data_IF_618358957617
#
_entry.id   IF_618358957617
#
_cell.length_a   1.000
_cell.length_b   1.000
_cell.length_c   1.000
_cell.angle_alpha   90.00
_cell.angle_beta   90.00
_cell.angle_gamma   90.00
#
_symmetry.space_group_name_H-M   'P 1'
#
loop_
_entity.id
_entity.type
_entity.pdbx_description
1 polymer ?
#
# COMPACT_ATOMS: atom_id res chain seq x y z
N UNK A 1 -35.76 41.33 24.10
CA UNK A 1 -35.81 40.01 23.73
C UNK A 1 -35.65 39.73 22.38
N UNK A 2 -36.47 40.38 21.40
CA UNK A 2 -36.37 40.05 20.02
C UNK A 2 -34.80 39.64 19.21
N UNK A 3 -33.90 41.19 19.67
CA UNK A 3 -32.77 40.54 19.03
C UNK A 3 -31.18 39.67 19.97
N UNK A 4 -32.12 39.94 21.21
CA UNK A 4 -31.08 38.31 21.98
C UNK A 4 -32.07 37.00 21.07
N UNK A 5 -32.96 36.50 20.26
CA UNK A 5 -33.39 35.41 20.42
C UNK A 5 -32.95 35.33 19.09
N UNK A 6 -32.87 36.63 18.18
CA UNK A 6 -31.89 36.18 16.61
C UNK A 6 -30.52 36.21 17.14
N UNK A 7 -29.78 36.72 17.71
CA UNK A 7 -28.84 36.76 17.73
C UNK A 7 -28.32 35.20 17.97
N UNK A 8 -29.00 34.50 19.04
CA UNK A 8 -28.82 33.29 19.31
C UNK A 8 -29.22 32.31 18.65
N UNK A 9 -30.21 32.37 17.47
CA UNK A 9 -30.60 31.92 16.45
C UNK A 9 -29.83 31.79 15.09
N UNK A 10 -28.80 32.89 14.97
CA UNK A 10 -27.63 32.92 14.29
C UNK A 10 -26.58 32.39 14.94
N UNK A 11 -26.41 31.81 15.80
CA UNK A 11 -25.27 31.89 16.59
C UNK A 11 -25.56 30.10 16.59
N UNK A 12 -26.78 29.37 16.77
CA UNK A 12 -26.71 27.89 16.68
C UNK A 12 -26.56 27.83 14.87
N UNK A 13 -27.24 28.26 13.79
CA UNK A 13 -27.18 27.74 12.50
C UNK A 13 -25.41 28.71 12.05
N UNK A 14 -24.36 29.07 12.76
CA UNK A 14 -23.55 28.74 12.55
C UNK A 14 -22.45 27.79 13.07
N UNK A 15 -23.22 27.24 14.03
CA UNK A 15 -22.78 26.23 14.66
C UNK A 15 -23.07 25.01 14.14
N UNK A 16 -24.37 24.66 13.47
CA UNK A 16 -24.53 23.67 12.59
C UNK A 16 -23.94 23.78 11.39
N UNK A 17 -23.64 24.95 10.70
CA UNK A 17 -22.87 25.19 9.73
C UNK A 17 -21.86 24.65 9.37
N UNK A 18 -20.68 24.76 11.00
CA UNK A 18 -19.36 24.63 11.04
C UNK A 18 -19.40 23.29 11.36
N UNK A 19 -20.72 22.46 11.86
CA UNK A 19 -20.22 21.56 12.41
C UNK A 19 -20.65 20.31 10.97
N UNK A 20 -21.33 20.55 10.30
CA UNK A 20 -21.75 20.59 9.26
C UNK A 20 -20.24 19.84 8.17
N UNK A 21 -19.68 21.16 8.01
CA UNK A 21 -18.31 21.77 7.41
C UNK A 21 -17.25 20.69 7.83
N UNK A 22 -17.57 20.66 9.05
CA UNK A 22 -16.24 19.98 9.87
C UNK A 22 -16.54 18.66 9.31
N UNK A 23 -17.79 18.14 9.82
CA UNK A 23 -18.29 16.38 9.28
C UNK A 23 -17.68 16.25 7.73
N UNK A 24 -18.33 16.89 7.26
CA UNK A 24 -18.35 16.64 5.68
C UNK A 24 -16.24 16.71 5.25
N UNK A 25 -15.61 17.55 5.76
CA UNK A 25 -14.38 17.40 6.01
C UNK A 25 -13.62 16.16 6.40
N UNK A 26 -13.87 16.29 7.70
CA UNK A 26 -13.32 14.82 8.09
C UNK A 26 -13.67 13.48 6.98
N UNK A 27 -15.31 13.47 6.71
CA UNK A 27 -15.59 12.43 5.65
C UNK A 27 -14.90 12.44 4.23
N UNK A 28 -14.37 13.55 4.04
CA UNK A 28 -13.78 13.40 2.35
C UNK A 28 -11.88 13.72 2.78
N UNK A 29 -11.15 13.63 3.82
CA UNK A 29 -9.98 13.54 4.34
C UNK A 29 -9.70 12.02 3.72
N UNK A 30 -8.93 12.03 2.59
CA UNK A 30 -8.20 10.54 2.04
C UNK A 30 -7.46 9.76 3.26
N UNK A 31 -7.97 8.35 3.83
CA UNK A 31 -7.01 7.48 4.08
C UNK A 31 -5.65 7.62 3.79
N UNK A 32 -4.43 7.62 4.77
CA UNK A 32 -3.75 7.27 4.43
C UNK A 32 -2.79 5.47 5.04
N UNK A 33 -3.16 4.62 3.94
CA UNK A 33 -2.13 3.48 4.52
C UNK A 33 -0.89 3.32 5.37
N UNK A 34 -0.26 2.63 5.79
CA UNK A 34 0.98 2.91 6.14
C UNK A 34 1.86 2.51 4.64
N UNK A 35 1.41 2.28 3.52
CA UNK A 35 2.10 2.01 2.73
C UNK A 35 1.97 2.97 1.48
N UNK A 36 0.27 3.69 1.42
CA UNK A 36 0.64 5.16 0.67
C UNK A 36 1.38 6.42 1.72
N UNK A 37 2.11 6.25 2.90
CA UNK A 37 2.79 7.12 3.43
C UNK A 37 4.36 6.58 2.97
N UNK A 38 4.47 5.14 2.81
CA UNK A 38 5.97 4.80 2.69
C UNK A 38 6.18 5.18 1.04
N UNK A 39 5.04 5.41 0.27
CA UNK A 39 5.48 5.88 -0.99
C UNK A 39 5.76 7.17 -1.21
N UNK A 40 5.16 7.82 -0.31
CA UNK A 40 5.34 9.07 0.16
C UNK A 40 7.03 9.56 0.69
N UNK A 41 7.42 8.71 1.26
CA UNK A 41 8.97 8.47 2.43
C UNK A 41 10.03 7.97 1.39
N UNK A 42 8.94 6.92 0.12
CA UNK A 42 10.40 6.61 -1.06
C UNK A 42 10.63 8.04 -1.63
N UNK A 43 9.09 8.60 -2.01
CA UNK A 43 9.05 9.47 -3.49
C UNK A 43 10.15 11.11 -2.21
N UNK A 44 9.90 11.07 -1.18
CA UNK A 44 10.87 12.21 -0.74
C UNK A 44 12.12 11.90 -0.10
N UNK A 45 12.23 10.59 -0.32
CA UNK A 45 14.05 9.89 0.02
C UNK A 45 14.69 9.75 -1.12
N UNK A 46 13.61 10.39 -2.06
CA UNK A 46 14.96 9.85 -3.91
C UNK A 46 14.33 8.27 -4.13
N UNK A 47 14.34 7.22 -3.47
CA UNK A 47 14.51 6.38 -3.87
C UNK A 47 13.98 6.20 -5.25
N UNK A 48 12.88 6.49 -5.89
CA UNK A 48 12.63 6.09 -7.34
C UNK A 48 13.38 6.81 -8.21
N UNK A 49 14.59 7.06 -7.82
CA UNK A 49 15.67 7.83 -8.86
C UNK A 49 16.40 6.74 -8.98
N UNK A 50 16.73 5.80 -8.24
CA UNK A 50 17.74 4.74 -8.78
C UNK A 50 16.64 3.54 -8.89
N UNK A 51 15.34 3.00 -8.13
CA UNK A 51 14.67 1.92 -8.29
C UNK A 51 13.31 2.45 -9.24
N UNK A 52 13.58 3.14 -10.21
CA UNK A 52 12.66 3.38 -11.05
C UNK A 52 11.50 4.02 -10.71
N UNK A 53 10.73 4.34 -11.33
CA UNK A 53 9.17 4.74 -11.10
C UNK A 53 8.13 4.40 -10.39
N UNK A 54 8.14 4.42 -8.75
CA UNK A 54 7.25 3.56 -7.87
C UNK A 54 7.65 2.07 -7.78
N UNK A 55 9.04 2.36 -7.50
CA UNK A 55 9.99 0.96 -7.59
C UNK A 55 9.71 -0.09 -8.55
N UNK A 56 9.31 0.48 -9.63
CA UNK A 56 8.78 -0.66 -11.00
C UNK A 56 9.83 -0.63 -12.04
N UNK A 57 11.32 -0.47 -11.83
CA UNK A 57 12.84 -0.28 -12.95
C UNK A 57 13.87 -0.15 -12.18
N UNK A 58 15.04 -0.01 -12.62
CA UNK A 58 16.20 0.49 -12.09
C UNK A 58 17.25 0.95 -13.56
N UNK A 59 17.93 1.81 -12.71
CA UNK A 59 18.88 2.59 -13.42
C UNK A 59 20.33 1.65 -13.84
N UNK A 60 20.45 1.90 -14.67
CA UNK A 60 21.50 0.84 -15.55
C UNK A 60 22.93 0.82 -14.44
N UNK A 61 23.26 0.04 -14.23
CA UNK A 61 24.61 -0.38 -13.21
C UNK A 61 25.09 -1.89 -14.30
N UNK A 62 26.43 -1.97 -14.83
CA UNK A 62 26.87 -3.09 -15.51
C UNK A 62 27.36 -3.90 -14.51
N UNK A 63 27.53 -3.27 -13.14
CA UNK A 63 28.36 -4.45 -12.30
C UNK A 63 27.46 -4.64 -11.37
N UNK A 64 26.06 -4.21 -11.16
CA UNK A 64 24.93 -5.12 -10.55
C UNK A 64 24.59 -6.52 -11.09
N UNK A 65 24.54 -7.76 -10.63
CA UNK A 65 23.97 -8.36 -11.64
C UNK A 65 22.47 -8.42 -12.11
N UNK A 66 22.47 -8.52 -13.53
CA UNK A 66 21.22 -8.01 -14.55
C UNK A 66 21.54 -6.74 -14.76
N UNK A 67 22.46 -6.01 -14.40
CA UNK A 67 23.28 -5.17 -15.14
C UNK A 67 22.19 -3.64 -15.01
N UNK A 68 21.34 -3.87 -14.14
CA UNK A 68 20.60 -2.76 -13.12
C UNK A 68 20.69 -3.06 -12.11
N UNK A 69 20.19 -1.37 -11.57
CA UNK A 69 19.76 -1.59 -10.05
C UNK A 69 18.59 -2.43 -9.77
N UNK A 70 17.91 -3.13 -8.37
CA UNK A 70 16.87 -3.96 -8.56
C UNK A 70 15.67 -3.07 -8.40
N UNK A 71 14.71 -3.29 -9.13
CA UNK A 71 13.42 -2.97 -9.04
C UNK A 71 12.73 -3.82 -8.13
N UNK A 72 11.69 -3.12 -7.53
CA UNK A 72 11.28 -3.88 -6.46
C UNK A 72 9.98 -5.14 -6.76
N UNK A 73 10.28 -5.65 -7.58
CA UNK A 73 9.28 -6.74 -8.24
C UNK A 73 9.81 -7.96 -7.50
N UNK A 74 8.93 -8.97 -7.36
CA UNK A 74 9.19 -10.47 -5.82
C UNK A 74 10.64 -10.91 -7.19
N UNK A 75 10.62 -11.31 -8.69
CA UNK A 75 11.78 -11.83 -9.18
C UNK A 75 12.96 -11.45 -9.19
N UNK A 76 13.09 -10.27 -8.96
CA UNK A 76 14.07 -9.82 -8.87
C UNK A 76 15.01 -9.17 -7.61
N UNK A 77 14.11 -9.20 -6.47
CA UNK A 77 14.46 -9.00 -5.12
C UNK A 77 14.46 -10.14 -4.43
N UNK A 78 14.21 -11.35 -4.54
CA UNK A 78 14.27 -12.28 -3.79
C UNK A 78 15.66 -12.89 -3.71
N UNK A 79 16.74 -12.24 -5.05
CA UNK A 79 17.76 -12.54 -4.88
C UNK A 79 18.41 -11.59 -3.78
N UNK A 80 18.06 -10.68 -3.72
CA UNK A 80 19.00 -10.03 -2.44
C UNK A 80 18.25 -9.72 -0.83
N UNK A 81 16.88 -10.35 -0.96
CA UNK A 81 16.26 -10.56 0.34
C UNK A 81 15.47 -11.61 0.95
N UNK A 82 15.58 -12.26 2.02
CA UNK A 82 15.45 -13.57 2.33
C UNK A 82 14.87 -13.09 3.49
N UNK A 83 14.06 -11.81 4.12
CA UNK A 83 12.95 -11.61 5.20
C UNK A 83 12.92 -10.21 5.18
N UNK A 84 11.90 -9.66 5.72
CA UNK A 84 11.84 -8.22 6.37
C UNK A 84 13.11 -7.87 6.48
N UNK A 85 13.73 -7.99 7.24
CA UNK A 85 14.88 -7.42 8.33
C UNK A 85 15.85 -7.21 7.56
N UNK A 86 16.19 -8.49 6.12
CA UNK A 86 16.95 -7.88 5.18
C UNK A 86 16.34 -6.14 4.27
N UNK A 87 15.22 -6.15 4.26
CA UNK A 87 14.72 -5.01 4.01
C UNK A 87 14.71 -3.82 4.61
N UNK A 88 14.61 -3.89 5.96
CA UNK A 88 15.12 -3.01 6.75
C UNK A 88 16.26 -2.41 6.63
N UNK A 89 17.89 -3.55 6.90
CA UNK A 89 19.05 -3.86 6.88
C UNK A 89 19.58 -2.67 5.33
N UNK A 90 19.01 -3.28 4.47
CA UNK A 90 18.89 -2.44 3.13
C UNK A 90 18.37 -1.09 3.28
N UNK A 91 17.44 -0.89 3.69
CA UNK A 91 17.11 0.81 4.10
C UNK A 91 17.56 1.38 4.77
N UNK A 92 18.36 0.68 6.57
CA UNK A 92 19.10 1.37 7.06
C UNK A 92 20.89 1.48 6.63
N UNK A 93 21.68 1.10 6.05
CA UNK A 93 22.53 0.69 5.78
C UNK A 93 23.28 0.50 4.62
N UNK A 94 21.93 0.30 3.69
CA UNK A 94 22.61 0.22 2.10
C UNK A 94 23.30 -1.21 2.07
N UNK A 95 23.14 -2.05 3.07
CA UNK A 95 22.86 -3.29 2.65
C UNK A 95 22.92 -4.61 3.59
N UNK A 96 22.81 -6.16 3.81
CA UNK A 96 22.16 -6.58 5.06
C UNK A 96 23.47 -7.10 5.59
N UNK A 97 23.39 -6.83 6.85
CA UNK A 97 24.07 -7.48 7.55
C UNK A 97 24.69 -8.72 8.20
N UNK A 98 23.13 -9.52 7.48
CA UNK A 98 23.58 -11.34 7.75
C UNK A 98 24.58 -11.56 6.80
N UNK A 99 25.30 -12.81 7.26
CA UNK A 99 26.26 -12.78 6.68
C UNK A 99 26.42 -13.45 5.43
N UNK A 100 24.84 -14.34 5.08
CA UNK A 100 24.73 -15.25 4.17
C UNK A 100 24.16 -14.44 3.47
N UNK A 101 23.34 -13.29 3.20
CA UNK A 101 23.19 -12.06 2.16
C UNK A 101 24.60 -11.43 1.58
N UNK A 102 25.21 -10.92 2.71
CA UNK A 102 26.15 -10.31 2.68
C UNK A 102 27.12 -10.67 1.26
N UNK A 103 27.21 -12.32 1.53
CA UNK A 103 28.56 -13.01 1.00
C UNK A 103 27.77 -13.01 -0.43
N UNK A 104 26.55 -13.22 -0.81
CA UNK A 104 26.09 -12.96 -1.94
C UNK A 104 26.42 -11.36 -2.98
N UNK A 105 26.64 -10.30 -2.33
CA UNK A 105 26.83 -9.15 -2.73
C UNK A 105 28.20 -8.46 -2.43
N UNK A 106 28.98 -8.62 -1.34
CA UNK A 106 30.84 -8.59 -1.07
C UNK A 106 31.59 -9.42 -2.77
N UNK A 107 30.97 -9.93 -3.05
CA UNK A 107 31.53 -10.24 -4.70
C UNK A 107 31.59 -9.67 -5.95
N UNK A 108 30.40 -8.62 -5.56
CA UNK A 108 29.95 -8.07 -6.16
C UNK A 108 29.89 -6.06 -5.79
N UNK A 109 30.80 -5.62 -6.11
CA UNK A 109 30.81 -4.30 -5.63
C UNK A 109 30.28 -3.02 -6.98
N UNK A 110 29.41 -3.01 -6.61
CA UNK A 110 27.97 -2.18 -7.58
C UNK A 110 28.91 -0.75 -7.77
N UNK A 111 28.40 -0.37 -9.21
CA UNK A 111 29.06 0.95 -9.38
C UNK A 111 28.24 2.10 -9.00
N UNK A 112 26.84 1.95 -8.58
CA UNK A 112 25.70 2.25 -7.85
C UNK A 112 25.24 2.25 -6.26
N UNK A 113 26.24 1.90 -5.11
CA UNK A 113 25.42 1.95 -4.06
C UNK A 113 24.35 1.97 -3.90
N UNK A 114 23.66 1.36 -2.86
CA UNK A 114 22.49 1.78 -2.23
C UNK A 114 23.26 2.83 -0.71
N UNK A 115 22.43 3.65 -0.92
CA UNK A 115 22.69 4.53 0.08
C UNK A 115 22.21 4.57 1.68
N UNK A 116 22.79 4.77 2.29
CA UNK A 116 22.10 4.28 4.14
C UNK A 116 21.25 5.34 4.49
N UNK A 117 20.13 5.30 4.83
CA UNK A 117 19.11 6.18 5.28
C UNK A 117 19.07 6.32 7.14
N UNK A 118 20.08 4.94 7.50
CA UNK A 118 19.97 5.54 9.01
C UNK A 118 20.03 7.01 9.64
N UNK A 119 19.30 7.51 10.42
CA UNK A 119 19.43 8.96 10.89
C UNK A 119 18.75 9.88 10.02
N UNK A 120 18.06 9.61 9.00
CA UNK A 120 17.65 10.44 8.21
C UNK A 120 15.87 9.94 7.78
N UNK A 121 15.52 8.89 8.80
CA UNK A 121 14.32 8.18 8.74
C UNK A 121 13.52 8.18 10.16
N UNK A 122 12.47 8.07 10.70
CA UNK A 122 11.82 7.65 12.28
C UNK A 122 11.52 6.29 11.98
N UNK A 123 11.33 5.32 13.13
CA UNK A 123 11.07 4.13 13.25
C UNK A 123 9.64 4.03 12.07
N UNK A 124 8.54 4.92 12.25
CA UNK A 124 7.75 4.82 11.78
C UNK A 124 7.77 4.50 10.25
N UNK A 125 8.89 5.57 10.34
CA UNK A 125 9.03 6.09 8.37
C UNK A 125 9.57 4.67 8.07
N UNK A 126 10.73 4.10 8.58
CA UNK A 126 11.43 2.69 8.16
C UNK A 126 9.80 1.80 7.99
N UNK A 127 8.48 1.55 8.65
CA UNK A 127 7.61 1.23 8.67
C UNK A 127 7.06 0.91 7.68
N UNK A 128 6.62 2.51 7.70
CA UNK A 128 5.72 2.75 6.26
C UNK A 128 6.57 2.65 4.59
N UNK A 129 7.42 2.64 4.80
CA UNK A 129 8.58 2.13 3.66
C UNK A 129 8.75 0.88 3.65
N UNK A 130 8.70 -0.13 4.70
CA UNK A 130 8.83 -1.59 4.42
C UNK A 130 7.68 -1.97 3.73
N UNK A 131 5.97 -1.44 4.34
CA UNK A 131 5.03 -1.97 3.98
C UNK A 131 4.90 -1.38 2.71
N UNK A 132 5.28 -0.92 1.89
CA UNK A 132 5.41 -0.27 0.34
C UNK A 132 6.28 -1.37 0.09
N UNK A 133 7.07 -1.49 0.68
CA UNK A 133 8.06 -2.31 -0.67
C UNK A 133 7.68 -3.81 -0.20
N UNK A 134 7.02 -4.18 0.95
CA UNK A 134 6.23 -5.17 0.72
C UNK A 134 4.84 -5.47 -0.44
N UNK A 135 4.14 -4.28 -0.49
CA UNK A 135 3.15 -4.25 -1.64
C UNK A 135 3.35 -4.40 -2.76
N UNK A 136 4.78 -3.26 -3.59
CA UNK A 136 5.31 -3.30 -4.84
C UNK A 136 6.24 -4.55 -5.66
N UNK A 137 6.41 -5.15 -4.23
CA UNK A 137 7.43 -6.56 -4.50
C UNK A 137 6.31 -7.53 -4.98
N UNK A 138 5.27 -7.51 -3.82
CA UNK A 138 3.85 -8.82 -3.79
C UNK A 138 4.83 -10.19 -3.25
N UNK A 139 6.11 -9.67 -2.48
CA UNK A 139 6.64 -10.42 -1.34
C UNK A 139 5.66 -10.17 -0.58
N UNK A 140 5.16 -11.72 0.05
CA UNK A 140 4.50 -11.61 1.29
C UNK A 140 4.85 -13.20 1.72
N UNK A 141 5.52 -13.68 2.70
CA UNK A 141 5.88 -14.87 3.14
C UNK A 141 4.26 -14.87 3.57
N UNK A 142 3.88 -16.30 3.25
CA UNK A 142 2.85 -17.06 3.60
C UNK A 142 1.41 -16.90 3.61
N UNK A 143 1.56 -15.98 1.71
CA UNK A 143 0.13 -15.57 0.91
C UNK A 143 -0.56 -16.76 0.62
N UNK A 144 -1.93 -17.50 0.89
CA UNK A 144 -2.26 -18.82 0.62
C UNK A 144 -2.93 -18.75 -1.23
N UNK A 145 -2.80 -20.17 -1.53
CA UNK A 145 -2.69 -20.51 -2.98
C UNK A 145 -3.46 -19.84 -3.47
N UNK A 146 -4.56 -19.76 -3.43
CA UNK A 146 -5.76 -19.06 -3.71
C UNK A 146 -5.89 -17.62 -3.96
N UNK A 147 -5.22 -16.62 -2.70
CA UNK A 147 -5.49 -15.37 -2.42
C UNK A 147 -4.16 -15.36 -3.71
N UNK A 148 -2.76 -16.12 -3.89
CA UNK A 148 -2.16 -15.66 -4.95
C UNK A 148 -2.76 -16.20 -6.13
N UNK A 149 -3.04 -16.78 -6.85
CA UNK A 149 -3.88 -16.72 -7.84
C UNK A 149 -4.99 -15.46 -7.93
N UNK A 150 -5.70 -14.95 -7.26
CA UNK A 150 -6.28 -13.83 -7.05
C UNK A 150 -5.30 -12.76 -7.16
N UNK A 151 -4.44 -12.51 -6.86
CA UNK A 151 -3.30 -11.46 -7.17
C UNK A 151 -3.32 -11.78 -8.41
N UNK A 152 -2.93 -12.70 -9.39
CA UNK A 152 -2.13 -13.02 -10.48
C UNK A 152 -3.29 -12.72 -11.71
N UNK A 153 -4.65 -12.79 -11.14
CA UNK A 153 -5.39 -12.29 -11.77
C UNK A 153 -5.63 -10.81 -12.08
N UNK A 154 -5.55 -9.91 -10.54
CA UNK A 154 -5.11 -9.03 -10.79
C UNK A 154 -4.65 -7.73 -11.35
N UNK A 155 -2.99 -8.21 -11.20
CA UNK A 155 -2.24 -8.06 -12.00
C UNK A 155 -2.36 -8.08 -12.98
N UNK A 156 -2.77 -9.08 -13.93
CA UNK A 156 -3.39 -9.82 -15.54
C UNK A 156 -4.37 -8.58 -16.46
N UNK A 157 -5.06 -8.26 -15.23
CA UNK A 157 -6.20 -7.27 -15.88
C UNK A 157 -6.36 -6.38 -15.43
N UNK A 158 -4.95 -5.71 -14.92
CA UNK A 158 -4.35 -4.07 -14.54
C UNK A 158 -5.12 -3.45 -13.64
N UNK A 159 -5.55 -4.41 -12.94
CA UNK A 159 -6.05 -3.64 -11.33
C UNK A 159 -5.60 -2.67 -10.45
N UNK A 160 -4.31 -3.24 -10.66
CA UNK A 160 -3.31 -2.80 -9.75
C UNK A 160 -2.63 -0.81 -10.34
N UNK A 161 -2.95 -0.94 -12.08
CA UNK A 161 -2.62 0.27 -12.76
C UNK A 161 -3.33 1.50 -11.76
N UNK A 162 -4.80 1.04 -11.51
CA UNK A 162 -5.35 2.19 -10.61
C UNK A 162 -5.97 1.96 -9.76
N UNK A 163 -5.34 0.88 -9.03
CA UNK A 163 -5.63 0.42 -7.67
C UNK A 163 -4.61 0.81 -6.50
N UNK A 164 -3.26 0.83 -7.64
CA UNK A 164 -1.86 1.24 -6.99
C UNK A 164 -1.26 -0.32 -6.38
N UNK A 165 -0.02 -0.05 -6.43
CA UNK A 165 0.73 -1.98 -6.25
C UNK A 165 -0.33 -2.70 -5.17
N UNK A 166 -0.35 -3.74 -5.04
CA UNK A 166 -1.44 -4.78 -4.50
C UNK A 166 -2.38 -4.30 -3.92
N UNK A 167 -3.37 -3.52 -4.43
CA UNK A 167 -4.48 -2.57 -4.41
C UNK A 167 -4.32 -1.84 -3.47
N UNK A 168 -3.03 -0.93 -3.13
CA UNK A 168 -3.19 0.32 -1.97
C UNK A 168 -3.77 1.16 -1.62
N UNK A 169 -4.44 1.36 -3.54
CA UNK A 169 -5.22 2.87 -3.46
C UNK A 169 -3.99 4.10 -3.85
N UNK A 170 -4.32 5.19 -3.53
CA UNK A 170 -3.14 6.39 -3.08
C UNK A 170 -3.21 6.80 -4.85
N UNK A 171 -3.42 6.37 -6.06
CA UNK A 171 -3.59 7.09 -6.88
C UNK A 171 -4.82 8.05 -7.23
N UNK A 172 -4.52 9.46 -7.34
CA UNK A 172 -5.45 10.38 -7.79
C UNK A 172 -6.38 10.27 -9.12
N UNK A 173 -7.70 10.43 -8.23
CA UNK A 173 -8.59 10.40 -9.17
C UNK A 173 -9.69 11.85 -8.85
N UNK A 174 -9.33 12.84 -9.77
CA UNK A 174 -9.59 13.91 -9.39
C UNK A 174 -11.28 14.01 -9.54
N UNK A 175 -12.28 14.48 -8.95
CA UNK A 175 -13.77 14.93 -8.77
C UNK A 175 -14.53 13.48 -8.49
N UNK A 176 -13.79 12.27 -7.97
CA UNK A 176 -14.22 11.53 -6.68
C UNK A 176 -14.07 12.13 -5.85
N UNK A 177 -15.12 10.80 -4.44
CA UNK A 177 -15.43 11.74 -3.35
C UNK A 177 -14.77 12.28 -1.94
N UNK A 178 -13.57 11.51 -2.17
CA UNK A 178 -11.97 11.21 -1.99
C UNK A 178 -10.74 11.58 -2.66
N UNK A 179 -10.51 12.11 -3.64
CA UNK A 179 -10.37 12.64 -4.73
C UNK A 179 -8.91 11.66 -5.05
N UNK A 180 -9.41 10.25 -5.05
CA UNK A 180 -8.14 9.57 -5.30
C UNK A 180 -9.13 8.00 -5.05
N UNK A 181 -8.30 6.53 -5.53
CA UNK A 181 -8.88 5.61 -6.01
C UNK A 181 -8.46 4.88 -4.13
N UNK A 182 -9.24 4.27 -4.29
CA UNK A 182 -9.65 3.51 -2.94
C UNK A 182 -8.49 2.47 -2.48
N UNK A 183 -8.05 2.44 -1.31
CA UNK A 183 -7.32 0.96 -1.07
C UNK A 183 -8.53 -0.36 -0.79
N UNK A 184 -8.03 -1.27 -1.14
CA UNK A 184 -8.24 -2.54 -0.57
C UNK A 184 -8.54 -3.04 0.90
N UNK A 185 -7.16 -2.31 1.90
CA UNK A 185 -7.30 -3.09 2.62
C UNK A 185 -6.99 -2.10 3.84
N UNK A 186 -8.31 -0.99 3.42
CA UNK A 186 -7.93 0.41 4.30
C UNK A 186 -9.32 0.39 4.71
N UNK A 187 -9.64 0.82 5.94
CA UNK A 187 -11.13 1.62 6.42
C UNK A 187 -12.19 1.86 5.38
N UNK A 188 -11.49 2.90 4.30
CA UNK A 188 -12.12 3.55 2.73
C UNK A 188 -13.12 2.33 2.26
N UNK A 189 -12.44 1.06 2.16
CA UNK A 189 -13.13 -0.27 1.73
C UNK A 189 -14.66 -0.16 2.29
N UNK A 190 -14.46 -0.42 3.67
CA UNK A 190 -15.52 -0.77 4.59
C UNK A 190 -16.70 0.29 4.21
N UNK A 191 -16.28 1.54 4.11
CA UNK A 191 -17.14 2.56 3.42
C UNK A 191 -17.66 2.48 2.22
N UNK A 192 -16.94 1.80 1.39
CA UNK A 192 -17.76 1.10 -0.36
C UNK A 192 -17.94 0.36 -0.45
N UNK A 193 -17.74 -0.59 0.48
CA UNK A 193 -18.28 -1.99 0.30
C UNK A 193 -18.90 -2.65 1.63
N UNK A 194 -19.84 -3.04 1.46
CA UNK A 194 -20.64 -3.85 2.63
C UNK A 194 -20.15 -5.43 2.76
N UNK A 195 -19.77 -5.72 1.61
CA UNK A 195 -20.25 -7.64 1.57
C UNK A 195 -19.35 -7.97 0.57
N UNK A 196 -19.07 -9.18 0.47
CA UNK A 196 -18.59 -9.76 -0.86
C UNK A 196 -19.28 -9.98 -1.95
N UNK A 197 -20.99 -9.73 -1.65
CA UNK A 197 -21.80 -9.47 -3.06
C UNK A 197 -21.58 -8.11 -3.60
N UNK A 198 -21.64 -7.32 -2.65
CA UNK A 198 -21.50 -5.76 -3.41
C UNK A 198 -20.23 -5.27 -4.02
N UNK A 199 -19.04 -6.03 -3.42
CA UNK A 199 -18.04 -6.14 -3.99
C UNK A 199 -17.74 -7.05 -5.27
N UNK A 200 -18.37 -8.48 -5.94
CA UNK A 200 -18.94 -8.64 -6.89
C UNK A 200 -19.51 -7.84 -7.57
N UNK A 201 -20.58 -7.52 -7.14
CA UNK A 201 -21.38 -6.41 -8.11
C UNK A 201 -20.27 -5.30 -8.61
N UNK A 202 -19.32 -4.25 -7.66
CA UNK A 202 -18.59 -3.74 -7.80
C UNK A 202 -18.07 -4.26 -9.14
N UNK A 203 -17.21 -5.06 -9.27
CA UNK A 203 -16.29 -5.59 -9.88
C UNK A 203 -16.67 -5.88 -11.11
N UNK A 204 -18.18 -6.52 -11.40
CA UNK A 204 -18.51 -6.98 -13.08
C UNK A 204 -19.18 -5.73 -13.27
N UNK A 205 -19.87 -4.97 -12.48
CA UNK A 205 -20.58 -3.86 -13.35
C UNK A 205 -19.56 -2.28 -13.04
N UNK A 206 -18.83 -2.33 -12.50
CA UNK A 206 -18.29 -1.13 -12.07
C UNK A 206 -18.91 -0.27 -11.18
N UNK A 207 -19.79 -0.27 -10.98
CA UNK A 207 -20.39 0.27 -9.47
C UNK A 207 -21.47 -0.21 -9.01
N UNK A 208 -21.88 -0.11 -7.42
CA UNK A 208 -23.05 -0.61 -6.80
C UNK A 208 -24.29 -0.29 -7.00
N UNK A 209 -25.67 -1.02 -7.26
CA UNK A 209 -26.91 -0.60 -6.64
C UNK A 209 -26.89 0.64 -5.58
N UNK A 210 -26.82 0.15 -4.38
CA UNK A 210 -26.46 1.08 -3.52
C UNK A 210 -26.17 2.39 -3.23
N UNK A 211 -25.09 2.36 -3.92
CA UNK A 211 -24.36 3.97 -4.28
C UNK A 211 -24.86 4.61 -5.46
N UNK A 212 -25.17 4.16 -6.48
CA UNK A 212 -25.89 4.25 -7.55
C UNK A 212 -27.54 4.87 -7.14
N UNK A 213 -28.04 4.31 -6.70
CA UNK A 213 -29.43 4.66 -5.90
C UNK A 213 -29.31 6.08 -5.24
N UNK A 214 -28.28 5.96 -4.31
CA UNK A 214 -27.56 7.53 -3.11
C UNK A 214 -27.55 8.46 -4.29
N UNK A 215 -28.79 9.45 -4.13
CA UNK A 215 -28.16 10.80 -5.51
C UNK A 215 -26.86 11.58 -5.00
N UNK A 216 -26.18 11.76 -3.63
CA UNK A 216 -25.64 12.20 -2.93
C UNK A 216 -24.12 11.45 -3.72
N UNK A 217 -24.09 10.03 -3.59
CA UNK A 217 -23.20 9.52 -3.68
C UNK A 217 -22.51 9.13 -5.76
N UNK A 218 -23.67 9.21 -6.31
CA UNK A 218 -23.83 8.98 -7.83
C UNK A 218 -23.64 10.36 -8.18
N UNK A 219 -23.36 11.47 -7.67
CA UNK A 219 -22.98 12.39 -7.70
C UNK A 219 -21.74 12.50 -7.67
N UNK A 220 -21.01 12.36 -6.94
CA UNK A 220 -19.27 12.01 -7.62
C UNK A 220 -19.15 10.82 -7.80
N UNK A 221 -19.33 9.63 -8.35
CA UNK A 221 -19.69 8.59 -8.85
C UNK A 221 -19.49 9.14 -10.42
N UNK A 222 -20.40 9.49 -10.98
CA UNK A 222 -20.86 10.29 -12.22
C UNK A 222 -19.61 11.01 -12.77
N UNK A 223 -19.03 11.80 -11.70
CA UNK A 223 -18.11 13.20 -12.39
C UNK A 223 -16.70 12.52 -11.52
N UNK A 224 -16.55 11.38 -11.41
CA UNK A 224 -14.88 10.97 -11.37
C UNK A 224 -14.03 10.96 -12.66
N UNK A 225 -13.11 11.15 -12.47
CA UNK A 225 -12.57 11.46 -13.88
C UNK A 225 -11.71 10.00 -14.19
N UNK A 226 -11.35 8.63 -13.35
CA UNK A 226 -11.13 7.57 -13.35
C UNK A 226 -12.73 6.78 -13.07
N UNK A 227 -13.57 6.39 -13.38
CA UNK A 227 -14.79 5.24 -12.97
C UNK A 227 -14.15 3.76 -13.28
N UNK A 228 -14.31 2.91 -12.24
CA UNK A 228 -14.22 1.55 -12.32
C UNK A 228 -14.51 1.18 -13.31
N UNK A 229 -13.87 0.44 -14.31
CA UNK A 229 -14.69 -0.13 -15.45
C UNK A 229 -15.30 -1.45 -14.86
N UNK A 230 -16.16 -1.96 -15.87
CA UNK A 230 -16.94 -2.97 -15.70
C UNK A 230 -16.28 -3.91 -16.54
N UNK A 231 -15.75 -5.37 -15.52
CA UNK A 231 -15.51 -6.67 -15.86
C UNK A 231 -15.71 -8.11 -16.45
N UNK A 232 -17.34 -7.66 -16.34
CA UNK A 232 -18.07 -9.15 -16.56
C UNK A 232 -18.27 -9.67 -17.95
N UNK A 233 -17.41 -9.03 -18.66
CA UNK A 233 -16.94 -9.67 -20.44
C UNK A 233 -15.65 -10.52 -20.00
N UNK A 234 -15.36 -10.20 -18.77
CA UNK A 234 -13.33 -10.45 -19.23
C UNK A 234 -13.44 -10.83 -17.90
N UNK A 235 -14.24 -11.86 -17.08
CA UNK A 235 -14.18 -12.72 -16.33
C UNK A 235 -14.94 -14.00 -15.81
N UNK A 236 -14.06 -14.59 -15.76
CA UNK A 236 -14.99 -15.89 -15.01
C UNK A 236 -15.73 -15.91 -13.52
N UNK A 237 -16.41 -16.65 -13.11
CA UNK A 237 -17.04 -17.09 -11.70
C UNK A 237 -15.97 -17.43 -10.73
N UNK A 238 -14.94 -18.34 -11.40
CA UNK A 238 -14.05 -18.88 -10.75
C UNK A 238 -12.76 -17.71 -10.39
N UNK A 239 -12.67 -17.09 -11.39
CA UNK A 239 -11.65 -15.97 -11.57
C UNK A 239 -12.03 -14.72 -10.24
N UNK A 240 -13.33 -14.71 -10.20
CA UNK A 240 -14.29 -13.51 -9.24
C UNK A 240 -13.63 -13.95 -8.23
N UNK A 241 -14.36 -15.30 -7.58
CA UNK A 241 -13.92 -15.89 -6.72
C UNK A 241 -12.67 -15.75 -6.07
N UNK A 242 -11.40 -15.89 -6.66
CA UNK A 242 -9.85 -16.03 -6.36
C UNK A 242 -9.51 -14.34 -6.26
N UNK A 243 -10.47 -13.47 -7.38
CA UNK A 243 -9.93 -12.26 -6.80
C UNK A 243 -10.81 -11.89 -5.58
N UNK A 244 -11.52 -11.59 -5.20
CA UNK A 244 -12.41 -11.45 -3.62
C UNK A 244 -11.37 -12.36 -2.50
N UNK A 245 -11.33 -13.60 -2.88
CA UNK A 245 -10.16 -14.45 -1.76
C UNK A 245 -9.03 -13.21 -1.31
N UNK A 246 -8.30 -12.65 -2.81
CA UNK A 246 -7.18 -12.09 -2.65
C UNK A 246 -7.69 -10.43 -2.09
N UNK A 247 -8.63 -9.91 -2.08
CA UNK A 247 -9.00 -9.03 -1.22
C UNK A 247 -9.08 -9.35 -0.01
N UNK A 248 -9.95 -10.41 0.47
CA UNK A 248 -10.46 -10.67 1.94
C UNK A 248 -8.87 -10.88 2.56
N UNK A 249 -7.76 -11.73 1.98
CA UNK A 249 -7.00 -11.90 2.39
C UNK A 249 -5.89 -10.59 3.17
N UNK A 250 -5.76 -9.54 1.77
CA UNK A 250 -5.25 -8.42 2.19
C UNK A 250 -6.04 -7.73 3.71
N UNK A 251 -7.20 -8.19 3.55
CA UNK A 251 -7.86 -7.41 4.91
C UNK A 251 -7.64 -7.99 5.96
N UNK A 252 -7.25 -9.44 6.33
CA UNK A 252 -7.33 -10.49 7.29
C UNK A 252 -6.34 -10.37 8.00
N UNK A 253 -5.02 -10.25 6.89
CA UNK A 253 -3.51 -10.28 7.38
C UNK A 253 -2.92 -8.52 8.37
N UNK A 254 -3.80 -7.53 7.80
CA UNK A 254 -3.81 -6.30 8.93
C UNK A 254 -4.57 -6.81 10.20
N UNK A 255 -5.70 -7.30 10.88
CA UNK A 255 -6.17 -7.79 11.55
C UNK A 255 -5.41 -8.08 13.22
N UNK A 256 -4.28 -8.42 12.55
CA UNK A 256 -3.55 -8.98 13.55
C UNK A 256 -2.28 -8.02 14.29
N UNK A 257 -2.14 -7.80 15.64
CA UNK A 257 -1.37 -6.58 15.70
C UNK A 257 0.28 -7.21 15.85
N UNK A 258 1.24 -6.49 15.23
CA UNK A 258 2.86 -6.55 15.04
C UNK A 258 3.56 -7.36 15.98
N UNK A 259 3.14 -8.20 16.95
CA UNK A 259 3.57 -9.02 17.81
C UNK A 259 3.84 -10.58 17.25
N UNK A 260 3.62 -10.90 15.92
CA UNK A 260 4.25 -11.62 15.01
C UNK A 260 5.43 -11.10 14.16
N UNK A 261 5.56 -10.14 13.91
CA UNK A 261 6.73 -9.44 13.34
C UNK A 261 8.10 -9.70 14.01
N UNK A 262 8.18 -9.88 15.25
CA UNK A 262 9.00 -9.73 16.31
C UNK A 262 10.27 -10.67 16.07
N UNK A 263 11.40 -10.72 15.11
CA UNK A 263 12.05 -11.74 15.59
C UNK A 263 12.53 -12.53 16.17
N UNK A 264 12.72 -14.25 15.88
CA UNK A 264 12.93 -15.19 17.04
C UNK A 264 14.12 -14.48 17.97
N UNK A 265 13.78 -14.25 19.40
CA UNK A 265 14.66 -13.45 20.28
C UNK A 265 15.94 -14.45 20.21
N UNK A 266 16.50 -13.75 19.94
CA UNK A 266 18.41 -14.43 19.87
C UNK A 266 18.18 -14.67 21.55
N UNK A 267 18.67 -15.96 21.52
CA UNK A 267 19.87 -16.65 22.66
C UNK A 267 20.98 -16.21 23.12
N UNK A 268 20.88 -15.03 23.70
CA UNK A 268 22.62 -14.34 24.05
C UNK A 268 23.24 -15.85 24.47
N UNK A 269 23.65 -16.29 23.54
CA UNK A 269 24.65 -17.53 24.01
C UNK A 269 25.77 -16.51 24.25
N UNK A 270 26.83 -16.63 25.50
CA UNK A 270 27.50 -16.02 26.17
C UNK A 270 28.90 -16.50 25.74
N UNK A 271 29.94 -15.64 24.43
CA UNK A 271 31.09 -16.04 24.01
C UNK A 271 31.92 -16.00 25.25
N UNK A 272 33.06 -17.43 25.38
CA UNK A 272 33.90 -17.23 26.20
C UNK A 272 34.92 -16.48 25.61
N UNK A 273 35.54 -15.12 26.53
CA UNK A 273 36.73 -14.78 26.00
C UNK A 273 37.94 -15.57 26.42
N UNK A 274 38.62 -16.19 25.39
CA UNK A 274 40.00 -16.59 25.64
C UNK A 274 41.19 -15.47 25.68
N UNK A 275 41.37 -15.09 26.81
CA UNK A 275 42.48 -14.35 27.18
C UNK A 275 43.88 -15.37 26.38
N UNK A 276 44.99 -14.26 26.39
CA UNK A 276 46.22 -14.97 25.78
C UNK A 276 47.12 -15.35 26.69
#
# INVERSE_FOLDING_TARGET
MRRVRLFVTIVILILILVGVGLYVWVRRTPETTPAIRGEAVARRLGCFGCHGPQGQGGVSDPTSPGGAIVDWHYATTKMFISSEQDIREWILYGKPTNATARLAIDDHATLVPMPAYQGLLSDRELDDLVAYFLAVSGWRDEIPDDAYEGRKIAQRLGCFGCHGPSGMGGVPNPRSFKGHIPPWDGKEFDELVQDDDELREWILEGKTERLWNNPAARFFLERQSTPMPAYHDHLSDAELELLVKYINWLREDRTEPDSRRAAPETVIGTIPVRSR
#
